data_IF_245870227931
#
_entry.id   IF_245870227931
#
_cell.length_a   1.000
_cell.length_b   1.000
_cell.length_c   1.000
_cell.angle_alpha   90.00
_cell.angle_beta   90.00
_cell.angle_gamma   90.00
#
_symmetry.space_group_name_H-M   'P 1'
#
loop_
_entity.id
_entity.type
_entity.pdbx_description
1 polymer ?
#
# COMPACT_ATOMS: atom_id res chain seq x y z
N UNK A 1 43.07 -77.82 19.30
CA UNK A 1 43.92 -76.82 18.23
C UNK A 1 42.74 -76.48 17.35
N UNK A 2 42.05 -76.02 17.81
CA UNK A 2 40.49 -75.10 17.23
C UNK A 2 41.27 -74.12 15.97
N UNK A 3 40.41 -74.60 15.08
CA UNK A 3 40.09 -73.61 13.71
C UNK A 3 39.68 -72.02 13.80
N UNK A 4 40.06 -71.19 13.48
CA UNK A 4 39.94 -69.61 13.47
C UNK A 4 38.63 -69.61 12.62
N UNK A 5 37.57 -69.00 12.89
CA UNK A 5 36.52 -68.98 12.13
C UNK A 5 37.07 -66.96 11.35
N UNK A 6 36.57 -66.95 9.88
CA UNK A 6 36.43 -65.64 9.40
C UNK A 6 35.78 -64.87 9.59
N UNK A 7 36.27 -63.16 9.95
CA UNK A 7 35.38 -62.49 10.39
C UNK A 7 34.93 -61.55 9.46
N UNK A 8 34.01 -61.06 9.40
CA UNK A 8 32.99 -60.19 8.26
C UNK A 8 33.31 -58.91 8.70
N UNK A 9 33.94 -58.27 8.04
CA UNK A 9 34.32 -56.70 8.09
C UNK A 9 33.43 -55.88 7.28
N UNK A 10 32.18 -55.52 7.95
CA UNK A 10 31.14 -55.10 7.58
C UNK A 10 31.91 -53.38 6.75
N UNK A 11 32.47 -53.54 5.70
CA UNK A 11 33.12 -51.79 4.86
C UNK A 11 32.10 -50.92 4.85
N UNK A 12 32.23 -49.94 5.89
CA UNK A 12 31.52 -48.78 6.18
C UNK A 12 31.17 -47.97 5.23
N UNK A 13 31.99 -47.80 4.07
CA UNK A 13 31.67 -47.24 2.79
C UNK A 13 30.34 -47.92 2.15
N UNK A 14 30.17 -48.84 2.48
CA UNK A 14 29.00 -49.68 1.41
C UNK A 14 27.76 -48.89 2.15
N UNK A 15 27.74 -48.83 3.49
CA UNK A 15 27.11 -48.68 4.62
C UNK A 15 26.48 -46.67 4.33
N UNK A 16 27.27 -45.96 4.11
CA UNK A 16 27.61 -44.51 3.73
C UNK A 16 26.68 -44.55 2.51
N UNK A 17 27.29 -45.46 1.03
CA UNK A 17 26.51 -45.13 -0.20
C UNK A 17 24.85 -45.58 0.46
N UNK A 18 24.53 -47.03 0.72
CA UNK A 18 23.03 -46.64 1.11
C UNK A 18 22.34 -45.94 2.38
N UNK A 19 23.18 -45.82 2.89
CA UNK A 19 22.40 -44.13 3.40
C UNK A 19 22.32 -42.93 2.41
N UNK A 20 23.20 -42.81 1.97
CA UNK A 20 23.07 -41.58 0.31
C UNK A 20 22.00 -41.90 -0.67
N UNK A 21 22.19 -43.07 -0.88
CA UNK A 21 20.55 -43.70 -2.00
C UNK A 21 19.52 -43.63 -1.21
N UNK A 22 19.36 -43.98 -0.07
CA UNK A 22 18.53 -43.91 0.90
C UNK A 22 17.67 -42.56 1.35
N UNK A 23 19.18 -41.29 1.53
CA UNK A 23 18.64 -39.60 1.53
C UNK A 23 18.09 -39.34 -0.37
N UNK A 24 18.69 -40.08 -1.25
CA UNK A 24 18.15 -39.55 -2.52
C UNK A 24 16.91 -39.93 -3.11
N UNK A 25 16.71 -40.93 -2.35
CA UNK A 25 14.70 -41.77 -2.59
C UNK A 25 14.27 -40.72 -2.03
N UNK A 26 14.66 -40.34 -0.72
CA UNK A 26 13.60 -39.64 -0.05
C UNK A 26 13.78 -38.04 -0.62
N UNK A 27 14.70 -37.66 -1.18
CA UNK A 27 14.54 -36.04 -1.82
C UNK A 27 13.38 -36.51 -3.22
N UNK A 28 13.60 -37.28 -3.88
CA UNK A 28 12.83 -37.87 -5.36
C UNK A 28 11.61 -38.12 -5.40
N UNK A 29 10.39 -38.21 -3.66
CA UNK A 29 9.42 -38.39 -3.90
C UNK A 29 8.99 -37.17 -2.65
N UNK A 30 9.39 -35.95 -2.92
CA UNK A 30 8.28 -34.71 -3.11
C UNK A 30 8.15 -34.90 -4.27
N UNK A 31 7.86 -35.56 -4.68
CA UNK A 31 6.42 -35.05 -5.76
C UNK A 31 5.59 -34.86 -5.15
N UNK A 32 5.01 -33.44 -5.70
CA UNK A 32 3.49 -32.44 -5.16
C UNK A 32 2.86 -33.95 -5.38
N UNK A 33 1.71 -33.95 -3.99
CA UNK A 33 0.70 -34.58 -4.87
C UNK A 33 -0.23 -33.66 -5.22
N UNK A 34 -0.49 -33.75 -6.43
CA UNK A 34 -1.04 -33.40 -7.46
C UNK A 34 -2.04 -34.37 -7.61
N UNK A 35 -3.31 -34.18 -7.24
CA UNK A 35 -4.50 -34.94 -7.43
C UNK A 35 -4.96 -35.08 -8.77
N UNK A 36 -4.68 -35.94 -9.44
CA UNK A 36 -4.49 -36.43 -10.66
C UNK A 36 -5.84 -36.99 -10.88
N UNK A 37 -6.91 -36.39 -9.60
CA UNK A 37 -8.15 -37.03 -10.19
C UNK A 37 -8.82 -36.59 -11.50
N UNK A 38 -8.76 -37.61 -12.19
CA UNK A 38 -9.33 -37.44 -14.17
C UNK A 38 -10.61 -36.71 -13.75
N UNK A 39 -10.69 -35.25 -13.31
CA UNK A 39 -12.18 -35.00 -13.83
C UNK A 39 -11.96 -33.91 -14.84
N UNK A 40 -13.41 -33.61 -15.50
CA UNK A 40 -13.17 -32.49 -16.71
C UNK A 40 -12.35 -31.54 -16.11
N UNK A 41 -11.62 -30.96 -17.13
CA UNK A 41 -10.57 -29.82 -17.60
C UNK A 41 -11.47 -28.60 -18.48
N UNK A 42 -11.24 -27.57 -17.96
CA UNK A 42 -12.27 -26.59 -18.39
C UNK A 42 -11.50 -25.40 -18.70
N UNK A 43 -12.06 -24.58 -19.60
CA UNK A 43 -10.99 -23.16 -20.28
C UNK A 43 -11.57 -21.94 -19.86
N UNK A 44 -10.98 -21.02 -19.41
CA UNK A 44 -11.02 -19.78 -18.75
C UNK A 44 -11.03 -18.90 -19.95
N UNK A 45 -12.29 -18.20 -20.68
CA UNK A 45 -11.72 -17.01 -21.38
C UNK A 45 -12.41 -15.63 -20.90
N UNK A 46 -11.77 -15.05 -21.65
CA UNK A 46 -11.50 -13.40 -21.68
C UNK A 46 -11.03 -12.70 -22.35
N UNK A 47 -11.13 -11.34 -22.38
CA UNK A 47 -10.43 -10.37 -22.94
C UNK A 47 -10.36 -9.16 -22.13
N UNK A 48 -8.68 -8.79 -22.42
CA UNK A 48 -8.52 -7.71 -21.58
C UNK A 48 -8.08 -6.39 -22.32
N UNK A 49 -8.75 -5.18 -22.44
CA UNK A 49 -8.52 -3.89 -22.67
C UNK A 49 -8.09 -2.28 -21.88
N UNK A 50 -6.89 -2.53 -22.84
CA UNK A 50 -6.42 -0.97 -22.31
C UNK A 50 -7.30 0.22 -23.17
N UNK A 51 -7.56 1.18 -22.45
CA UNK A 51 -8.64 2.36 -22.97
C UNK A 51 -7.53 2.64 -23.82
N UNK A 52 -7.46 3.24 -25.25
CA UNK A 52 -6.80 4.22 -26.11
C UNK A 52 -5.74 3.74 -26.47
N UNK A 53 -5.43 2.17 -26.02
CA UNK A 53 -4.22 1.60 -26.96
C UNK A 53 -4.54 0.62 -27.58
N UNK A 54 -3.77 -0.36 -28.58
CA UNK A 54 -3.78 -1.02 -29.30
C UNK A 54 -3.42 -2.54 -28.81
N UNK A 55 -4.30 -3.64 -28.78
CA UNK A 55 -3.50 -4.58 -28.14
C UNK A 55 -2.22 -5.24 -29.04
N UNK A 56 -2.13 -5.27 -29.76
CA UNK A 56 -1.28 -5.69 -30.62
C UNK A 56 -0.18 -4.83 -30.04
N UNK A 57 0.29 -4.05 -29.44
CA UNK A 57 1.19 -2.61 -28.65
C UNK A 57 1.97 -3.67 -27.38
N UNK A 58 1.28 -4.66 -26.82
CA UNK A 58 1.22 -4.35 -25.40
C UNK A 58 0.87 -6.18 -25.10
N UNK A 59 -0.19 -6.98 -25.97
CA UNK A 59 -0.28 -8.05 -25.55
C UNK A 59 1.37 -8.88 -25.69
N UNK A 60 1.94 -9.00 -26.83
CA UNK A 60 3.23 -9.94 -26.72
C UNK A 60 3.82 -9.49 -25.40
N UNK A 61 3.66 -8.43 -24.62
CA UNK A 61 4.65 -8.35 -23.36
C UNK A 61 4.01 -9.47 -22.20
N UNK A 62 2.28 -9.41 -22.24
CA UNK A 62 1.60 -9.24 -21.27
C UNK A 62 1.45 -11.04 -20.95
N UNK A 63 1.13 -11.63 -20.25
CA UNK A 63 0.22 -12.84 -19.49
C UNK A 63 -0.26 -12.79 -18.80
N UNK A 64 -1.63 -13.89 -18.75
CA UNK A 64 -2.45 -14.37 -17.80
C UNK A 64 -1.71 -15.08 -17.00
N UNK A 65 -2.04 -15.04 -15.60
CA UNK A 65 -1.90 -15.99 -14.22
C UNK A 65 -3.23 -16.64 -13.84
N UNK A 66 -3.29 -17.66 -13.82
CA UNK A 66 -4.35 -18.12 -12.61
C UNK A 66 -3.59 -19.19 -11.55
N UNK A 67 -4.02 -18.42 -10.06
CA UNK A 67 -3.64 -18.82 -8.90
C UNK A 67 -2.24 -18.72 -8.95
N UNK A 68 -1.53 -18.14 -9.16
CA UNK A 68 -0.24 -17.52 -8.95
C UNK A 68 1.20 -18.24 -10.00
N UNK A 69 0.43 -18.56 -11.29
CA UNK A 69 1.43 -19.38 -11.85
C UNK A 69 0.92 -20.70 -12.20
N UNK A 70 -0.14 -21.20 -11.33
CA UNK A 70 -0.39 -22.70 -11.12
C UNK A 70 -0.58 -23.23 -12.65
N UNK A 71 -1.51 -22.43 -13.39
CA UNK A 71 -1.79 -22.44 -14.97
C UNK A 71 -1.48 -20.77 -15.57
N UNK A 72 -0.79 -21.07 -16.42
CA UNK A 72 -0.38 -19.89 -17.54
C UNK A 72 -1.48 -19.55 -18.71
N UNK A 73 -1.57 -18.77 -19.67
CA UNK A 73 -2.44 -18.30 -20.51
C UNK A 73 -1.08 -17.09 -21.43
N UNK A 74 -2.02 -16.98 -22.25
CA UNK A 74 -1.32 -16.16 -23.40
C UNK A 74 -2.58 -14.84 -23.83
N UNK A 75 -2.72 -13.56 -24.28
CA UNK A 75 -2.83 -12.68 -24.88
C UNK A 75 -3.22 -12.69 -26.58
N UNK A 76 -3.95 -12.88 -27.08
CA UNK A 76 -3.59 -13.12 -28.36
C UNK A 76 -3.99 -11.67 -28.76
N UNK A 77 -3.46 -11.23 -30.22
CA UNK A 77 -3.16 -10.10 -30.95
C UNK A 77 -4.99 -9.25 -30.82
N UNK A 78 -5.35 -9.56 -30.43
CA UNK A 78 -6.93 -8.88 -30.61
C UNK A 78 -7.33 -8.83 -28.99
N UNK A 79 -6.40 -8.97 -28.46
CA UNK A 79 -6.04 -8.76 -26.07
C UNK A 79 -7.27 -10.24 -26.07
N UNK A 80 -7.92 -11.16 -26.51
CA UNK A 80 -8.99 -11.86 -26.14
C UNK A 80 -7.86 -12.93 -25.77
N UNK A 81 -7.93 -13.93 -24.55
CA UNK A 81 -7.15 -15.13 -24.02
C UNK A 81 -8.02 -16.58 -23.19
N UNK A 82 -7.57 -17.61 -23.43
CA UNK A 82 -8.15 -18.34 -22.94
C UNK A 82 -6.73 -19.00 -22.73
N UNK A 83 -7.32 -19.60 -21.23
CA UNK A 83 -6.06 -20.64 -20.14
C UNK A 83 -7.08 -21.73 -20.67
N UNK A 84 -6.07 -23.30 -20.61
CA UNK A 84 -6.56 -24.24 -21.06
C UNK A 84 -6.24 -24.84 -19.24
N UNK A 85 -7.01 -26.33 -19.33
CA UNK A 85 -6.32 -27.27 -18.60
C UNK A 85 -6.94 -27.34 -17.37
N UNK A 86 -8.02 -26.13 -16.89
CA UNK A 86 -7.95 -25.87 -15.11
C UNK A 86 -9.26 -26.30 -15.10
N UNK A 87 -9.10 -27.31 -14.00
CA UNK A 87 -9.92 -27.86 -13.12
C UNK A 87 -11.21 -27.08 -12.42
N UNK A 88 -12.13 -28.13 -12.01
CA UNK A 88 -12.93 -27.28 -11.41
C UNK A 88 -12.54 -26.75 -9.89
N UNK A 89 -12.96 -25.70 -9.79
CA UNK A 89 -12.55 -25.06 -8.36
C UNK A 89 -12.50 -23.53 -8.33
N UNK A 90 -12.34 -23.14 -7.47
CA UNK A 90 -12.05 -21.41 -6.99
C UNK A 90 -11.04 -20.59 -7.74
N UNK A 91 -10.35 -19.94 -8.36
CA UNK A 91 -9.77 -19.76 -9.05
C UNK A 91 -9.34 -17.91 -9.20
N UNK A 92 -8.00 -17.17 -9.09
CA UNK A 92 -7.91 -15.94 -8.76
C UNK A 92 -7.08 -15.89 -9.96
N UNK A 93 -7.62 -15.02 -11.18
CA UNK A 93 -7.23 -14.84 -12.58
C UNK A 93 -6.39 -13.47 -12.56
N UNK A 94 -5.20 -13.29 -12.85
CA UNK A 94 -4.50 -11.86 -13.34
C UNK A 94 -4.19 -11.78 -14.68
N UNK A 95 -4.13 -10.32 -15.24
CA UNK A 95 -3.18 -10.23 -16.10
C UNK A 95 -2.40 -9.62 -16.08
N UNK A 96 -0.97 -10.00 -16.03
CA UNK A 96 0.24 -9.19 -15.99
C UNK A 96 1.15 -8.48 -16.98
N UNK A 97 0.95 -7.36 -16.60
CA UNK A 97 1.52 -6.44 -18.02
C UNK A 97 2.16 -5.76 -16.95
N UNK A 98 3.94 -4.97 -17.82
CA UNK A 98 4.52 -4.52 -17.40
C UNK A 98 4.29 -2.86 -17.65
N UNK A 99 3.61 -2.73 -18.39
CA UNK A 99 3.28 -1.03 -19.25
C UNK A 99 1.76 -1.15 -18.69
N UNK A 100 0.84 -2.04 -17.78
CA UNK A 100 -0.32 -1.83 -17.15
C UNK A 100 -0.97 -2.49 -16.36
N UNK A 101 -1.92 -2.11 -15.49
CA UNK A 101 -1.98 -2.76 -14.46
C UNK A 101 -3.29 -3.04 -14.68
N UNK A 102 -4.20 -4.43 -14.04
CA UNK A 102 -5.39 -4.87 -14.39
C UNK A 102 -5.52 -5.41 -13.02
N UNK A 103 -6.99 -5.19 -13.14
CA UNK A 103 -7.80 -5.93 -11.28
C UNK A 103 -7.77 -7.23 -11.73
N UNK A 104 -7.29 -8.19 -10.37
CA UNK A 104 -7.60 -9.33 -10.32
C UNK A 104 -9.34 -9.49 -10.41
N UNK A 105 -9.34 -10.54 -10.90
CA UNK A 105 -10.94 -11.50 -11.26
C UNK A 105 -10.71 -12.62 -10.61
N UNK A 106 -11.81 -13.20 -9.55
CA UNK A 106 -12.21 -14.15 -9.52
C UNK A 106 -12.91 -14.81 -10.12
N UNK A 107 -12.89 -16.72 -10.03
CA UNK A 107 -13.60 -17.41 -11.36
C UNK A 107 -13.96 -18.43 -10.70
N UNK A 108 -15.27 -18.57 -10.17
CA UNK A 108 -15.86 -20.28 -9.93
C UNK A 108 -16.25 -21.21 -10.74
N UNK A 109 -15.76 -21.87 -10.86
CA UNK A 109 -15.98 -22.78 -12.34
C UNK A 109 -16.50 -24.27 -11.88
N UNK A 110 -17.88 -24.62 -11.96
CA UNK A 110 -18.34 -25.78 -11.19
C UNK A 110 -18.03 -27.21 -12.01
N UNK A 111 -17.95 -27.92 -11.17
CA UNK A 111 -18.19 -29.45 -11.83
C UNK A 111 -19.04 -30.06 -13.14
N UNK A 112 -19.96 -28.92 -13.47
CA UNK A 112 -20.46 -29.04 -14.74
C UNK A 112 -20.08 -27.87 -15.73
N UNK A 113 -19.27 -27.42 -15.38
CA UNK A 113 -18.69 -26.49 -16.32
C UNK A 113 -19.23 -24.96 -16.64
N UNK A 114 -20.28 -24.83 -15.28
CA UNK A 114 -20.41 -23.48 -15.51
C UNK A 114 -19.70 -22.54 -14.81
N UNK A 115 -19.49 -21.28 -15.06
CA UNK A 115 -18.48 -20.62 -15.04
C UNK A 115 -19.29 -19.21 -13.80
N UNK A 116 -18.57 -18.74 -13.29
CA UNK A 116 -19.33 -17.11 -12.61
C UNK A 116 -17.52 -16.57 -12.12
N UNK A 117 -17.77 -15.17 -13.10
CA UNK A 117 -16.87 -14.40 -12.68
C UNK A 117 -17.46 -13.27 -11.32
N UNK A 118 -16.26 -13.05 -10.25
CA UNK A 118 -16.32 -12.01 -9.29
C UNK A 118 -15.35 -11.13 -9.10
N UNK A 119 -15.50 -10.22 -8.51
CA UNK A 119 -14.70 -9.47 -8.21
C UNK A 119 -13.52 -9.49 -6.62
N UNK A 120 -12.21 -9.92 -6.76
CA UNK A 120 -11.79 -10.29 -5.42
C UNK A 120 -11.71 -9.50 -4.45
N UNK A 121 -12.24 -10.12 -3.20
CA UNK A 121 -11.87 -8.98 -2.18
C UNK A 121 -11.74 -10.34 -0.90
N UNK A 122 -10.44 -10.02 -0.60
CA UNK A 122 -9.57 -10.64 0.78
C UNK A 122 -10.20 -10.12 2.24
N UNK A 123 -10.87 -9.15 1.96
CA UNK A 123 -11.40 -8.64 3.40
C UNK A 123 -13.05 -9.68 3.75
N UNK A 124 -13.66 -9.36 3.02
CA UNK A 124 -15.37 -9.86 2.78
C UNK A 124 -15.72 -11.05 1.72
N UNK A 125 -15.00 -11.90 1.80
CA UNK A 125 -15.08 -13.56 1.45
C UNK A 125 -16.21 -13.75 1.01
N UNK A 126 -17.53 -13.59 1.48
CA UNK A 126 -19.38 -13.60 1.41
C UNK A 126 -19.61 -12.28 0.24
N UNK A 127 -18.92 -11.32 -0.36
CA UNK A 127 -19.35 -10.65 -0.13
C UNK A 127 -19.27 -10.57 -2.04
N UNK A 128 -20.17 -10.74 -2.78
CA UNK A 128 -20.68 -11.15 -4.10
C UNK A 128 -20.95 -10.37 -5.03
N UNK A 129 -20.06 -9.46 -5.33
CA UNK A 129 -20.15 -8.48 -6.77
C UNK A 129 -19.93 -9.20 -8.04
N UNK A 130 -20.89 -9.47 -9.06
CA UNK A 130 -20.97 -10.47 -10.10
C UNK A 130 -20.00 -9.67 -11.13
N UNK A 131 -19.45 -10.23 -12.06
CA UNK A 131 -18.78 -9.59 -13.10
C UNK A 131 -19.67 -10.77 -14.35
N UNK A 132 -19.43 -10.16 -15.51
CA UNK A 132 -20.06 -10.88 -16.94
C UNK A 132 -18.66 -11.87 -17.28
N UNK A 133 -19.25 -13.20 -17.58
CA UNK A 133 -18.61 -13.80 -18.50
C UNK A 133 -18.67 -14.21 -19.92
N UNK A 134 -18.16 -13.92 -21.15
CA UNK A 134 -16.53 -13.80 -20.95
C UNK A 134 -15.52 -12.64 -19.69
N UNK A 135 -14.89 -13.11 -19.41
CA UNK A 135 -13.85 -11.96 -18.62
C UNK A 135 -13.85 -10.85 -19.09
N UNK A 136 -14.11 -9.72 -18.68
CA UNK A 136 -13.77 -7.93 -19.08
C UNK A 136 -12.42 -7.43 -18.39
N UNK A 137 -11.33 -8.04 -18.95
CA UNK A 137 -10.57 -6.96 -18.03
C UNK A 137 -9.96 -5.49 -18.43
N UNK A 138 -10.67 -4.35 -17.77
CA UNK A 138 -10.14 -3.21 -18.27
C UNK A 138 -8.58 -3.02 -17.28
N UNK A 139 -7.86 -2.17 -17.82
CA UNK A 139 -6.50 -1.23 -17.34
C UNK A 139 -7.04 -0.28 -16.63
N UNK A 140 -6.29 0.22 -15.19
CA UNK A 140 -6.20 1.23 -14.92
C UNK A 140 -5.20 2.39 -15.17
N UNK A 141 -4.69 1.70 -15.99
CA UNK A 141 -3.67 2.66 -16.77
C UNK A 141 -2.15 2.27 -16.43
N UNK A 142 -1.08 3.16 -15.99
CA UNK A 142 0.52 2.60 -16.00
C UNK A 142 0.34 2.57 -14.79
N UNK A 143 1.27 1.43 -13.77
CA UNK A 143 1.43 1.25 -12.89
C UNK A 143 2.69 2.41 -12.34
N UNK A 144 2.46 2.98 -11.11
CA UNK A 144 3.82 3.79 -10.86
C UNK A 144 4.62 2.90 -10.11
N UNK A 145 5.54 2.87 -11.07
CA UNK A 145 7.05 2.13 -10.53
C UNK A 145 7.62 2.49 -9.52
N UNK A 146 8.15 3.96 -9.91
CA UNK A 146 9.33 5.13 -9.67
C UNK A 146 8.63 5.97 -8.69
N UNK A 147 9.09 6.58 -7.73
CA UNK A 147 8.85 7.65 -6.36
C UNK A 147 9.63 8.72 -7.33
N UNK A 148 8.47 9.95 -7.36
CA UNK A 148 9.23 11.06 -7.76
C UNK A 148 10.30 11.66 -6.70
N UNK A 149 11.23 11.89 -7.05
CA UNK A 149 12.10 12.86 -6.27
C UNK A 149 11.45 14.57 -5.64
N UNK A 150 11.67 14.95 -4.54
CA UNK A 150 11.30 15.89 -3.53
C UNK A 150 12.35 16.52 -4.39
N UNK A 151 11.42 17.13 -4.96
CA UNK A 151 12.09 18.43 -5.85
C UNK A 151 12.07 19.91 -4.56
N UNK A 152 13.13 20.42 -4.97
CA UNK A 152 12.90 21.91 -3.86
C UNK A 152 12.26 22.10 -4.70
N UNK A 153 10.89 23.03 -3.93
CA UNK A 153 10.06 23.87 -4.41
C UNK A 153 10.40 25.38 -3.40
N UNK A 154 10.34 26.59 -4.37
CA UNK A 154 10.21 27.92 -3.60
C UNK A 154 9.35 27.73 -2.31
N UNK A 155 8.36 26.86 -2.72
CA UNK A 155 6.83 27.31 -1.88
C UNK A 155 7.59 26.10 -0.37
N UNK A 156 8.42 25.32 -0.76
CA UNK A 156 9.07 24.49 0.48
C UNK A 156 10.07 25.17 0.96
N UNK A 157 11.06 26.46 0.50
CA UNK A 157 11.53 27.00 0.90
C UNK A 157 10.88 28.40 1.74
N UNK A 158 10.02 28.83 1.20
CA UNK A 158 9.31 30.06 1.83
C UNK A 158 8.24 29.88 3.16
N UNK A 159 7.68 28.12 2.79
CA UNK A 159 6.98 28.03 4.08
C UNK A 159 7.74 27.23 5.23
N UNK A 160 9.32 27.11 4.99
CA UNK A 160 10.08 26.59 6.25
C UNK A 160 9.94 27.77 7.11
N UNK A 161 9.63 27.42 8.03
CA UNK A 161 9.18 27.95 10.07
C UNK A 161 10.48 29.13 10.03
N UNK A 162 11.85 28.40 9.36
CA UNK A 162 12.95 29.70 9.72
C UNK A 162 13.04 30.36 8.51
N UNK A 163 12.53 30.42 7.74
CA UNK A 163 12.89 31.24 6.83
C UNK A 163 11.76 32.72 6.81
N UNK A 164 10.52 31.97 7.12
CA UNK A 164 9.03 32.78 7.48
C UNK A 164 9.04 33.70 8.62
N UNK A 165 10.17 33.22 10.09
CA UNK A 165 10.20 33.94 11.54
C UNK A 165 11.19 35.18 10.39
N UNK A 166 12.29 34.78 10.18
CA UNK A 166 13.40 35.60 9.48
C UNK A 166 12.84 36.99 8.77
N UNK A 167 11.77 36.31 7.98
CA UNK A 167 11.29 37.46 6.45
C UNK A 167 10.53 37.93 7.20
N UNK A 168 9.72 37.53 7.56
CA UNK A 168 8.41 38.55 8.59
C UNK A 168 8.70 39.70 9.23
N UNK A 169 9.49 39.30 10.26
CA UNK A 169 10.19 40.35 10.98
C UNK A 169 10.75 41.35 10.24
N UNK A 170 11.56 41.27 9.27
CA UNK A 170 12.40 42.41 8.85
C UNK A 170 11.32 42.91 7.49
N UNK A 171 10.65 42.38 7.03
CA UNK A 171 9.61 43.21 6.35
C UNK A 171 9.03 44.01 7.65
N UNK A 172 8.13 43.27 8.28
CA UNK A 172 7.72 44.82 9.16
C UNK A 172 8.71 45.76 9.83
N UNK A 173 10.22 45.51 10.08
CA UNK A 173 10.75 46.62 10.81
C UNK A 173 11.08 47.50 9.46
N UNK A 174 10.99 47.11 7.89
CA UNK A 174 11.25 48.14 7.11
C UNK A 174 9.94 48.97 6.52
N UNK A 175 8.35 48.25 6.94
CA UNK A 175 7.85 48.85 6.78
C UNK A 175 7.10 49.84 8.39
N UNK A 176 7.28 49.52 9.21
CA UNK A 176 7.07 50.12 10.62
C UNK A 176 7.14 51.79 9.87
N UNK A 177 8.76 51.78 9.72
CA UNK A 177 8.49 53.35 10.14
C UNK A 177 8.27 54.02 8.64
N UNK A 178 8.21 53.26 7.63
CA UNK A 178 7.22 53.85 6.36
C UNK A 178 5.81 54.05 6.31
N UNK A 179 5.18 53.59 7.50
CA UNK A 179 3.70 54.16 7.13
C UNK A 179 3.23 54.01 8.72
N UNK A 180 4.08 54.17 9.88
CA UNK A 180 3.98 54.83 11.00
C UNK A 180 4.94 55.92 11.17
N UNK A 181 4.20 57.13 10.78
CA UNK A 181 4.64 58.73 10.74
C UNK A 181 6.23 58.94 11.75
N UNK A 182 7.26 58.51 11.09
CA UNK A 182 8.23 59.02 12.32
C UNK A 182 8.11 60.73 12.83
N UNK A 183 7.50 61.55 12.56
CA UNK A 183 7.46 62.84 12.23
C UNK A 183 6.54 63.24 13.33
N UNK A 184 5.81 62.63 13.98
CA UNK A 184 4.57 62.91 14.88
C UNK A 184 5.08 62.60 16.38
N UNK A 185 5.34 64.12 17.46
CA UNK A 185 5.91 64.21 18.27
C UNK A 185 4.90 63.41 19.89
N UNK A 186 3.47 63.14 19.53
CA UNK A 186 2.79 62.21 20.21
C UNK A 186 3.24 60.71 20.35
N UNK A 187 3.24 59.90 18.77
CA UNK A 187 3.40 58.74 19.14
C UNK A 187 4.93 58.31 19.07
N UNK A 188 5.73 59.04 19.35
CA UNK A 188 7.22 59.17 19.45
C UNK A 188 7.73 58.76 21.35
N UNK A 189 6.42 59.63 21.90
CA UNK A 189 6.29 59.70 23.24
C UNK A 189 5.82 58.11 23.67
N UNK A 190 4.85 57.73 23.05
CA UNK A 190 4.32 56.12 23.04
C UNK A 190 4.89 54.96 23.10
N UNK A 191 5.96 55.17 21.86
CA UNK A 191 6.76 54.48 21.47
C UNK A 191 8.40 54.07 22.47
N UNK A 192 8.17 55.46 23.03
CA UNK A 192 9.35 55.62 24.28
C UNK A 192 9.32 55.37 25.44
N UNK A 193 7.56 55.44 25.83
CA UNK A 193 7.23 54.69 26.91
C UNK A 193 7.31 53.25 27.13
N UNK A 194 6.85 52.94 26.32
CA UNK A 194 7.06 51.06 25.87
C UNK A 194 8.02 50.72 25.45
N UNK A 195 8.95 51.25 25.05
CA UNK A 195 10.29 50.69 25.24
C UNK A 195 11.33 51.05 26.39
N UNK A 196 11.21 52.01 27.10
CA UNK A 196 11.41 52.20 28.66
C UNK A 196 10.62 51.16 29.38
N UNK A 197 9.54 50.62 29.05
CA UNK A 197 8.68 49.94 29.79
C UNK A 197 9.32 48.24 29.45
N UNK A 198 10.09 48.26 28.16
CA UNK A 198 10.55 46.85 27.93
C UNK A 198 12.49 47.18 28.13
N UNK A 199 12.84 48.35 28.46
CA UNK A 199 14.15 48.10 28.83
C UNK A 199 14.59 48.28 30.22
N UNK A 200 13.45 47.94 31.17
CA UNK A 200 13.58 48.21 32.35
C UNK A 200 13.92 46.54 33.34
N UNK A 201 13.82 45.52 32.61
CA UNK A 201 13.66 43.90 32.51
C UNK A 201 15.24 43.28 32.06
N UNK A 202 16.52 43.23 33.15
CA UNK A 202 17.58 42.84 32.31
C UNK A 202 17.35 40.73 31.81
N UNK A 203 16.19 40.59 32.25
CA UNK A 203 16.23 39.27 31.31
C UNK A 203 14.57 39.43 30.59
N UNK A 204 15.17 39.14 29.49
CA UNK A 204 14.07 39.40 28.12
C UNK A 204 12.96 38.40 28.22
N UNK A 205 11.55 39.46 27.35
CA UNK A 205 10.39 38.36 27.54
C UNK A 205 10.57 37.56 26.41
N UNK A 206 10.31 36.55 26.61
CA UNK A 206 10.14 35.61 25.43
C UNK A 206 9.10 35.94 24.29
N UNK A 207 9.44 36.38 23.26
CA UNK A 207 8.30 36.71 22.41
C UNK A 207 7.77 35.53 21.86
N UNK A 208 8.50 34.36 21.87
CA UNK A 208 7.95 33.32 22.12
C UNK A 208 6.36 32.57 22.42
N UNK A 209 6.41 33.73 23.99
CA UNK A 209 5.01 33.22 24.74
C UNK A 209 3.96 33.81 24.37
N UNK A 210 4.29 35.06 23.25
CA UNK A 210 3.24 36.31 23.27
C UNK A 210 3.09 35.67 21.87
N UNK A 211 3.91 35.33 20.94
CA UNK A 211 3.53 35.10 19.44
C UNK A 211 2.74 33.60 19.79
N UNK A 212 2.79 32.43 20.88
CA UNK A 212 2.49 31.48 21.25
C UNK A 212 0.64 31.73 21.81
N UNK A 213 0.77 32.68 22.25
CA UNK A 213 -0.36 32.85 22.80
C UNK A 213 -1.36 33.64 21.93
N UNK A 214 -0.78 34.01 20.79
CA UNK A 214 -1.78 34.85 19.61
C UNK A 214 -2.02 33.66 18.53
N UNK A 215 -0.96 32.45 18.47
CA UNK A 215 -0.70 31.79 17.79
C UNK A 215 -2.06 30.58 18.22
N UNK A 216 -1.79 29.97 19.53
CA UNK A 216 -3.00 29.36 20.05
C UNK A 216 -4.37 29.59 20.27
N UNK A 217 -4.51 31.04 20.62
CA UNK A 217 -5.93 31.11 20.41
C UNK A 217 -6.87 31.11 19.11
N UNK A 218 -6.41 30.80 17.99
CA UNK A 218 -6.83 30.51 17.05
C UNK A 218 -6.81 28.85 16.41
N UNK A 219 -6.06 28.09 17.38
CA UNK A 219 -6.61 26.79 17.03
C UNK A 219 -7.07 25.77 18.12
N UNK A 220 -8.43 26.99 18.89
CA UNK A 220 -9.09 26.42 19.88
C UNK A 220 -10.24 26.39 19.59
N UNK A 221 -10.94 25.99 18.33
CA UNK A 221 -12.60 26.10 17.70
C UNK A 221 -13.03 24.51 17.64
N UNK A 222 -12.91 23.67 18.48
CA UNK A 222 -14.08 22.64 18.54
C UNK A 222 -13.69 21.99 19.94
N UNK A 223 -14.54 22.05 21.15
CA UNK A 223 -16.02 21.70 21.39
C UNK A 223 -16.32 22.41 22.64
N UNK A 224 -17.39 23.32 22.56
CA UNK A 224 -18.30 23.39 23.87
C UNK A 224 -20.10 22.52 23.42
N UNK A 225 -20.06 22.15 24.37
CA UNK A 225 -21.70 21.42 24.28
C UNK A 225 -21.60 21.10 25.89
N UNK A 226 -22.32 22.63 26.43
CA UNK A 226 -23.18 22.68 27.82
C UNK A 226 -24.57 21.83 28.05
N UNK A 227 -24.89 21.41 28.86
CA UNK A 227 -26.48 20.91 28.55
C UNK A 227 -26.36 19.90 30.22
N UNK A 228 -27.46 20.94 31.42
CA UNK A 228 -27.61 20.95 32.79
C UNK A 228 -29.02 19.62 32.86
N UNK A 229 -28.34 19.03 33.71
CA UNK A 229 -29.83 18.24 35.15
C UNK A 229 -30.52 17.40 34.45
N UNK A 230 -30.68 16.18 35.75
CA UNK A 230 -31.44 15.68 36.04
C UNK A 230 -31.59 14.33 36.34
N UNK A 231 -31.42 14.18 37.72
CA UNK A 231 -32.50 13.19 38.86
C UNK A 231 -32.13 11.86 38.37
N UNK A 232 -32.52 10.53 39.60
CA UNK A 232 -32.75 9.72 40.00
C UNK A 232 -31.86 8.15 40.32
N UNK A 233 -32.12 7.70 41.68
CA UNK A 233 -32.21 6.48 41.56
C UNK A 233 -31.15 4.98 41.09
N UNK A 234 -29.96 5.24 41.91
CA UNK A 234 -29.17 3.58 42.00
C UNK A 234 -30.24 2.51 42.58
N UNK A 235 -30.83 1.60 41.74
CA UNK A 235 -31.39 0.67 42.41
C UNK A 235 -30.41 -0.68 42.46
N UNK A 236 -30.99 -1.79 43.18
CA UNK A 236 -30.18 -2.98 42.96
C UNK A 236 -30.40 -3.73 42.16
N UNK A 237 -29.97 -5.11 42.48
CA UNK A 237 -29.92 -5.97 41.49
C UNK A 237 -29.43 -6.08 39.87
N UNK A 238 -29.23 -7.33 39.42
CA UNK A 238 -29.19 -8.54 39.59
C UNK A 238 -27.71 -9.14 38.90
#
# INVERSE_FOLDING_TARGET
>A
MPAAAPGVSVQWRSLSLWLFALLQICFSDLDVLSPGSGGDKFKVEGRAVVPGVRPQDWASSARVLVDGEEHVGFLRTDGSFVVHDVPSGSYVVEVLSPAHRFEPVRVDITSKGKMRARYVNHIKTSEVVRLPYPLQMKSFGPPSYFIKRETWGWTDFLMNPMVMMMVLPLLIFVLLPKVVNTSDPEMRREMEQSMNMLNTNPELPDVSEFMTRLFTSKSSSKSSGSGKAGKSGVGKRR
#
